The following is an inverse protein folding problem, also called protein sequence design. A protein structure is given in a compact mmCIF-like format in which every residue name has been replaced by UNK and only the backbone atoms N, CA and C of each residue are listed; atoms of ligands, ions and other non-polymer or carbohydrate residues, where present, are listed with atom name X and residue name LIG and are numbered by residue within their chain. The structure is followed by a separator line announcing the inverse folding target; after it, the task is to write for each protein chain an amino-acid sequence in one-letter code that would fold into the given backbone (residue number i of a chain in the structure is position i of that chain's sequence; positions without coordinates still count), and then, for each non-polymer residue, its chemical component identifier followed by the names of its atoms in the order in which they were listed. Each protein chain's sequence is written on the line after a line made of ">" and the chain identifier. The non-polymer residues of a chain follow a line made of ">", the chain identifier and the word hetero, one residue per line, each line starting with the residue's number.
data_IF_293957278907
#
_entry.id   IF_293957278907
#
_cell.length_a   1.000
_cell.length_b   1.000
_cell.length_c   1.000
_cell.angle_alpha   90.00
_cell.angle_beta   90.00
_cell.angle_gamma   90.00
#
_symmetry.space_group_name_H-M   'P 1'
#
loop_
_entity.id
_entity.type
_entity.pdbx_description
1 polymer ?
#
# COMPACT_ATOMS: atom_id res chain seq x y z
N UNK A 1 4.07 -27.00 -16.42
CA UNK A 1 3.80 -26.38 -14.53
C UNK A 1 1.83 -25.99 -15.25
N UNK A 2 1.31 -26.32 -14.39
CA UNK A 2 -0.36 -25.84 -14.09
C UNK A 2 -0.16 -24.45 -13.39
N UNK A 3 -0.96 -23.22 -13.94
CA UNK A 3 -0.97 -22.06 -13.48
C UNK A 3 -0.66 -22.04 -12.30
N UNK A 4 -1.67 -23.04 -11.30
CA UNK A 4 -1.88 -22.75 -9.61
C UNK A 4 -0.74 -23.28 -8.87
N UNK A 5 0.42 -23.87 -9.67
CA UNK A 5 1.36 -24.09 -8.97
C UNK A 5 2.38 -22.62 -8.97
N UNK A 6 2.50 -22.17 -10.28
CA UNK A 6 3.16 -20.77 -9.65
C UNK A 6 2.67 -19.81 -9.03
N UNK A 7 1.38 -19.97 -8.67
CA UNK A 7 1.13 -18.95 -7.32
C UNK A 7 1.40 -19.20 -5.96
N UNK A 8 2.07 -20.57 -5.81
CA UNK A 8 2.25 -21.18 -4.53
C UNK A 8 4.05 -20.78 -4.09
N UNK A 9 4.40 -21.14 -4.98
CA UNK A 9 5.82 -20.78 -5.40
C UNK A 9 6.36 -19.86 -5.55
N UNK A 10 5.60 -18.18 -5.52
CA UNK A 10 6.34 -16.83 -6.07
C UNK A 10 5.22 -15.75 -5.29
N UNK A 11 5.78 -15.29 -4.65
CA UNK A 11 4.90 -13.91 -4.29
C UNK A 11 5.48 -12.92 -5.08
N UNK A 12 4.02 -12.22 -5.30
CA UNK A 12 4.24 -10.67 -5.88
C UNK A 12 5.02 -9.67 -6.45
N UNK A 13 6.05 -10.15 -5.22
CA UNK A 13 7.41 -8.83 -5.24
C UNK A 13 8.95 -9.98 -5.58
N UNK A 14 8.85 -11.13 -5.99
CA UNK A 14 9.11 -11.61 -6.28
C UNK A 14 9.75 -12.01 -8.13
N UNK A 15 9.90 -10.91 -8.57
CA UNK A 15 10.44 -10.34 -10.17
C UNK A 15 11.75 -11.11 -10.38
N UNK A 16 12.62 -10.85 -9.68
CA UNK A 16 14.21 -10.98 -9.66
C UNK A 16 14.24 -12.11 -10.84
N UNK A 17 14.96 -12.19 -11.92
CA UNK A 17 15.52 -12.74 -13.19
C UNK A 17 14.23 -12.97 -14.02
N UNK A 18 13.00 -12.06 -14.17
CA UNK A 18 11.72 -12.51 -15.00
C UNK A 18 12.23 -11.48 -15.95
N UNK A 19 11.39 -11.78 -17.36
CA UNK A 19 11.57 -10.78 -18.41
C UNK A 19 10.69 -9.59 -18.11
N UNK A 20 11.00 -8.77 -18.81
CA UNK A 20 10.41 -7.02 -18.05
C UNK A 20 10.98 -6.39 -19.70
N UNK A 21 9.55 -5.83 -19.48
CA UNK A 21 10.02 -4.52 -20.93
C UNK A 21 11.12 -3.66 -20.32
N UNK A 22 11.55 -2.99 -21.63
CA UNK A 22 12.50 -1.45 -21.41
C UNK A 22 12.13 -0.24 -20.75
N UNK A 23 12.98 -0.11 -19.44
CA UNK A 23 12.01 0.34 -18.42
C UNK A 23 12.60 2.13 -19.05
N UNK A 24 11.04 3.15 -18.90
CA UNK A 24 11.06 4.31 -18.96
C UNK A 24 11.41 4.83 -17.42
N UNK A 25 12.93 5.28 -17.44
CA UNK A 25 13.15 6.29 -16.58
C UNK A 25 12.49 7.45 -16.44
N UNK A 26 11.42 7.93 -15.99
CA UNK A 26 11.41 9.45 -15.87
C UNK A 26 11.55 9.52 -14.49
N UNK A 27 11.60 11.00 -13.96
CA UNK A 27 11.45 11.75 -12.34
C UNK A 27 9.71 11.88 -12.46
N UNK A 28 9.37 11.46 -11.24
CA UNK A 28 7.73 11.70 -10.75
C UNK A 28 7.77 12.62 -9.93
N UNK A 29 7.09 13.81 -9.78
CA UNK A 29 7.24 14.68 -8.85
C UNK A 29 6.27 14.18 -8.08
N UNK A 30 6.21 14.02 -6.46
CA UNK A 30 5.66 13.23 -5.59
C UNK A 30 4.34 14.24 -4.83
N UNK A 31 3.22 13.96 -5.28
CA UNK A 31 2.18 14.58 -4.85
C UNK A 31 2.05 14.81 -2.90
N UNK A 32 1.49 15.75 -2.71
CA UNK A 32 1.71 16.18 -1.22
C UNK A 32 0.59 15.25 -0.39
N UNK A 33 0.26 14.32 -1.40
CA UNK A 33 -0.48 13.18 0.23
C UNK A 33 0.70 12.14 -0.33
N UNK A 34 1.50 11.82 -0.97
CA UNK A 34 2.48 10.92 -1.10
C UNK A 34 3.65 10.97 -0.21
N UNK A 35 3.97 12.24 -0.36
CA UNK A 35 4.84 12.68 1.14
C UNK A 35 4.34 12.90 2.03
N UNK A 36 3.07 13.23 2.41
CA UNK A 36 2.11 12.66 3.81
C UNK A 36 2.16 10.93 3.95
N UNK A 37 2.01 9.98 3.33
CA UNK A 37 1.89 8.62 3.35
C UNK A 37 3.53 7.99 3.59
N UNK A 38 4.45 8.85 3.67
CA UNK A 38 5.84 8.48 3.71
C UNK A 38 6.16 9.04 4.81
N UNK A 39 5.23 10.25 5.52
CA UNK A 39 6.02 10.76 6.73
C UNK A 39 5.09 10.00 7.92
N UNK A 40 3.81 9.45 7.28
CA UNK A 40 2.94 8.38 8.17
C UNK A 40 3.87 6.89 8.64
N UNK A 41 4.71 6.70 7.32
CA UNK A 41 5.42 5.20 7.34
C UNK A 41 6.62 5.78 8.73
N UNK A 42 7.07 7.09 8.68
CA UNK A 42 8.32 6.96 9.44
C UNK A 42 7.61 7.11 10.90
N UNK A 43 6.50 8.23 11.53
CA UNK A 43 5.88 8.03 12.17
C UNK A 43 5.67 6.86 13.03
N UNK A 44 4.88 5.78 11.99
CA UNK A 44 4.35 4.72 12.62
C UNK A 44 5.69 3.49 12.79
N UNK A 45 6.90 3.60 12.50
CA UNK A 45 7.99 3.02 12.71
C UNK A 45 8.69 3.59 13.46
N UNK A 46 8.74 4.97 13.89
CA UNK A 46 9.11 5.44 15.45
C UNK A 46 8.17 5.06 16.37
N UNK A 47 7.38 5.04 16.53
CA UNK A 47 6.45 4.78 17.95
C UNK A 47 6.35 2.93 17.81
N UNK A 48 7.33 1.89 16.30
CA UNK A 48 6.76 0.82 16.56
C UNK A 48 5.67 0.19 16.77
N UNK A 49 4.49 1.05 15.63
CA UNK A 49 3.09 0.40 15.66
C UNK A 49 3.76 -0.66 14.56
N UNK A 50 4.17 0.19 13.27
CA UNK A 50 4.73 -0.76 12.19
C UNK A 50 5.90 -0.76 12.01
N UNK A 51 6.61 -1.56 11.86
CA UNK A 51 7.96 -2.24 11.28
C UNK A 51 8.13 -2.38 9.98
N UNK A 52 9.38 -2.25 9.51
CA UNK A 52 9.64 -2.35 8.12
C UNK A 52 9.14 -3.51 7.59
N UNK A 53 9.37 -4.82 8.04
CA UNK A 53 8.97 -6.32 7.58
C UNK A 53 7.09 -6.31 7.60
N UNK A 54 6.66 -5.71 8.65
CA UNK A 54 5.39 -5.38 8.62
C UNK A 54 4.75 -5.32 7.34
N UNK A 55 5.48 -4.13 6.66
CA UNK A 55 4.96 -2.92 5.88
C UNK A 55 5.53 -4.25 4.22
N UNK A 56 6.51 -4.42 4.61
CA UNK A 56 6.70 -5.77 3.10
C UNK A 56 5.75 -6.37 3.15
N UNK A 57 5.45 -7.53 4.14
CA UNK A 57 4.74 -8.62 4.15
C UNK A 57 2.95 -8.07 3.76
N UNK A 58 2.92 -6.99 4.34
CA UNK A 58 1.65 -6.40 4.35
C UNK A 58 1.44 -6.10 2.17
N UNK A 59 2.26 -5.40 2.08
CA UNK A 59 2.48 -5.08 0.80
C UNK A 59 2.14 -6.05 -0.36
N UNK A 60 2.76 -7.76 0.22
CA UNK A 60 2.99 -8.56 -0.45
C UNK A 60 1.36 -9.73 -0.78
N UNK A 61 0.53 -9.45 0.90
CA UNK A 61 -0.63 -9.77 1.02
C UNK A 61 -1.89 -9.19 0.18
N UNK A 62 -1.43 -8.05 -0.51
CA UNK A 62 -2.37 -7.76 -1.57
C UNK A 62 -2.10 -7.97 -2.59
N UNK A 63 -1.54 -8.84 -2.79
CA UNK A 63 -1.69 -9.57 -3.79
C UNK A 63 -1.31 -9.02 -5.18
N UNK A 64 -0.98 -10.23 -6.29
CA UNK A 64 -0.19 -9.94 -7.50
C UNK A 64 -1.18 -8.89 -8.41
N UNK A 65 -2.67 -8.42 -8.41
CA UNK A 65 -3.46 -7.50 -9.16
C UNK A 65 -3.21 -6.45 -8.56
N UNK A 66 -3.42 -6.21 -7.12
CA UNK A 66 -3.19 -5.06 -6.43
C UNK A 66 -1.92 -4.43 -6.64
N UNK A 67 -0.67 -5.00 -6.51
CA UNK A 67 0.21 -4.40 -6.93
C UNK A 67 0.52 -4.26 -8.45
N UNK A 68 0.16 -4.74 -8.91
CA UNK A 68 0.31 -4.25 -10.60
C UNK A 68 -0.39 -3.09 -11.19
N UNK A 69 -1.87 -2.99 -9.96
CA UNK A 69 -2.54 -1.49 -11.12
C UNK A 69 -2.13 -0.43 -9.39
N UNK A 70 -1.84 -0.16 -8.39
CA UNK A 70 -1.69 0.62 -7.41
C UNK A 70 -0.28 1.11 -7.74
N UNK A 71 -0.21 2.01 -7.18
CA UNK A 71 1.09 3.47 -7.28
C UNK A 71 2.09 2.68 -6.34
N UNK A 72 3.13 3.53 -6.09
CA UNK A 72 3.91 2.92 -5.26
C UNK A 72 3.35 3.33 -3.40
N UNK A 73 2.92 4.30 -3.57
CA UNK A 73 2.43 5.13 -2.19
C UNK A 73 0.77 4.29 -1.70
N UNK A 74 0.29 4.26 -2.84
CA UNK A 74 -1.16 3.34 -2.97
C UNK A 74 -1.03 2.32 -2.01
N UNK A 75 -0.19 1.44 -2.36
CA UNK A 75 0.12 0.01 -1.83
C UNK A 75 0.64 0.25 -0.47
N UNK A 76 1.43 1.01 -0.01
CA UNK A 76 2.19 1.61 1.42
C UNK A 76 0.53 1.93 2.58
N UNK A 77 -0.39 2.57 1.48
CA UNK A 77 -1.67 3.37 2.38
C UNK A 77 -2.62 2.14 2.54
N UNK A 78 -2.48 1.45 1.74
CA UNK A 78 -3.76 0.19 1.25
C UNK A 78 -3.07 -1.26 2.94
N UNK A 79 -1.65 -1.29 2.58
CA UNK A 79 -0.83 -2.51 3.35
C UNK A 79 -1.44 -1.35 5.32
N UNK A 80 -0.87 0.05 5.20
CA UNK A 80 -0.88 0.53 6.27
C UNK A 80 -2.38 0.31 7.11
N UNK A 81 -3.63 0.46 6.47
CA UNK A 81 -5.06 -0.05 7.15
C UNK A 81 -5.22 -0.95 7.16
N UNK A 82 -4.75 -2.19 6.31
CA UNK A 82 -4.73 -3.24 6.61
C UNK A 82 -4.13 -4.16 7.88
N UNK A 83 -2.79 -3.21 8.31
CA UNK A 83 -2.20 -3.81 9.17
C UNK A 83 -2.39 -3.25 10.75
N UNK A 84 -3.37 -1.95 10.13
CA UNK A 84 -3.69 -1.21 11.76
C UNK A 84 -5.34 -1.89 12.07
N UNK A 85 -6.00 -2.62 11.29
CA UNK A 85 -7.01 -3.32 11.38
C UNK A 85 -6.87 -4.55 12.30
N UNK A 86 -5.68 -5.26 11.36
CA UNK A 86 -5.50 -6.52 12.14
C UNK A 86 -4.91 -5.82 13.65
N UNK A 87 -4.38 -5.22 13.87
CA UNK A 87 -3.76 -4.56 15.25
C UNK A 87 -5.00 -4.16 16.09
N UNK A 88 -6.12 -4.07 15.39
CA UNK A 88 -7.46 -3.66 16.11
C UNK A 88 -7.14 -1.99 16.60
N UNK A 89 -6.16 -1.93 16.10
CA UNK A 89 -5.85 0.20 16.54
C UNK A 89 -6.96 1.15 15.62
N UNK A 90 -7.19 -0.15 14.19
CA UNK A 90 -8.11 0.95 13.33
C UNK A 90 -9.69 -0.24 13.81
N UNK A 91 -10.86 0.53 13.31
CA UNK A 91 -12.25 -0.16 13.17
C UNK A 91 -12.14 0.21 11.31
N UNK A 92 -12.62 -1.17 10.54
CA UNK A 92 -12.91 -0.48 9.06
C UNK A 92 -14.23 0.12 9.10
N UNK A 93 -15.37 0.31 10.20
CA UNK A 93 -16.55 0.84 9.92
C UNK A 93 -15.96 2.61 10.02
N UNK A 94 -15.23 2.89 11.25
CA UNK A 94 -14.37 4.10 11.68
C UNK A 94 -13.66 4.80 10.63
N UNK A 95 -13.03 4.09 9.29
CA UNK A 95 -12.49 4.39 8.46
C UNK A 95 -13.23 4.86 7.55
N UNK A 96 -14.44 3.87 6.52
CA UNK A 96 -15.16 4.31 5.77
C UNK A 96 -15.97 5.57 6.43
N UNK A 97 -16.58 5.51 7.63
CA UNK A 97 -17.19 6.84 7.84
C UNK A 97 -16.14 8.47 8.06
N UNK A 98 -14.97 8.04 8.52
CA UNK A 98 -13.73 9.15 8.25
C UNK A 98 -13.50 10.15 6.52
N UNK A 99 -13.52 8.70 6.21
CA UNK A 99 -13.88 8.76 4.48
C UNK A 99 -14.76 9.74 3.95
N UNK A 100 -15.62 9.43 4.22
CA UNK A 100 -17.36 9.90 3.71
C UNK A 100 -17.41 11.34 4.23
N UNK A 101 -17.02 12.00 5.55
CA UNK A 101 -16.76 13.17 5.80
C UNK A 101 -15.55 13.82 4.84
N UNK A 102 -14.31 13.15 4.69
CA UNK A 102 -13.43 13.79 4.34
C UNK A 102 -13.98 13.91 2.70
N UNK A 103 -15.09 13.35 2.17
CA UNK A 103 -15.34 13.28 1.12
C UNK A 103 -16.33 14.45 0.70
N UNK A 104 -17.21 14.63 1.64
CA UNK A 104 -18.36 15.65 1.69
C UNK A 104 -17.55 16.90 2.65
N UNK A 105 -16.34 16.95 2.85
CA UNK A 105 -15.48 18.19 3.34
C UNK A 105 -15.06 18.65 2.10
N UNK A 106 -14.75 17.86 1.52
CA UNK A 106 -13.66 18.24 -0.06
C UNK A 106 -15.02 18.53 -1.26
N UNK A 107 -16.17 18.37 -1.13
CA UNK A 107 -16.81 18.48 -2.19
C UNK A 107 -17.47 19.79 -1.56
N UNK A 108 -17.56 20.53 -0.46
CA UNK A 108 -17.53 21.51 -0.13
C UNK A 108 -17.07 22.84 -0.01
N UNK A 109 -15.45 22.28 -0.35
CA UNK A 109 -14.56 23.37 -0.44
C UNK A 109 -14.46 23.68 -2.31
N UNK A 110 -14.99 25.11 -2.37
CA UNK A 110 -14.55 25.45 -4.01
C UNK A 110 -13.13 25.11 -4.58
#
# INVERSE_FOLDING_TARGET
>A
MTGSEELLKRLPTDLGGLSGDAISRTEHDLEPWEKRCHALADVLDFHKIINTEEKRRGVEALGAEMIGKLSYYERWIAAFANILFQKGILVPVDLARKMAEVEARRAAQP
#
